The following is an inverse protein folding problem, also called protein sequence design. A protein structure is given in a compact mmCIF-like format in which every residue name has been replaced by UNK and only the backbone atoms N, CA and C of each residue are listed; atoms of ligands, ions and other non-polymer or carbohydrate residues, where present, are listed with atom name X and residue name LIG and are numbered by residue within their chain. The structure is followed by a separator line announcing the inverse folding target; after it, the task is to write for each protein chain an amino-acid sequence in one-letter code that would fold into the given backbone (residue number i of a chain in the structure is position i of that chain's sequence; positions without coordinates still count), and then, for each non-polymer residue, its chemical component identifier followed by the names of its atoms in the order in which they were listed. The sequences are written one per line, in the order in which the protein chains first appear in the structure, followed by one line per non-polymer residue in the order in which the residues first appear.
data_IF_513430063128
#
_entry.id   IF_513430063128
#
_cell.length_a   1.000
_cell.length_b   1.000
_cell.length_c   1.000
_cell.angle_alpha   90.00
_cell.angle_beta   90.00
_cell.angle_gamma   90.00
#
_symmetry.space_group_name_H-M   'P 1'
#
loop_
_entity.id
_entity.type
_entity.pdbx_description
1 polymer ?
#
# COMPACT_ATOMS: atom_id res chain seq x y z
N UNK A 1 3.01 2.13 10.28
CA UNK A 1 1.94 3.30 9.57
C UNK A 1 1.17 2.62 8.95
N UNK A 2 0.86 3.43 7.61
CA UNK A 2 -0.04 3.40 6.71
C UNK A 2 -0.48 1.93 6.22
N UNK A 3 0.89 1.18 5.67
CA UNK A 3 0.86 0.12 4.88
C UNK A 3 1.16 -1.62 5.97
N UNK A 4 1.21 -1.15 6.93
CA UNK A 4 1.32 -1.99 8.33
C UNK A 4 0.48 -2.66 8.50
N UNK A 5 0.44 -4.13 8.39
CA UNK A 5 -0.71 -5.24 8.77
C UNK A 5 -1.14 -5.03 9.97
N UNK A 6 -1.48 -5.97 10.80
CA UNK A 6 -2.40 -5.85 11.43
C UNK A 6 -1.26 -6.14 12.95
N UNK A 7 -1.67 -5.84 14.27
CA UNK A 7 -0.32 -5.77 15.22
C UNK A 7 -1.00 -7.41 16.08
N UNK A 8 -0.15 -7.36 17.07
CA UNK A 8 0.03 -8.53 18.18
C UNK A 8 -1.07 -8.71 18.51
N UNK A 9 -2.20 -7.24 18.57
CA UNK A 9 -3.97 -7.69 19.25
C UNK A 9 -4.77 -7.89 17.53
N UNK A 10 -4.20 -8.08 16.93
CA UNK A 10 -4.97 -7.95 15.76
C UNK A 10 -5.68 -6.97 15.36
N UNK A 11 -5.21 -5.58 15.45
CA UNK A 11 -5.71 -4.33 15.20
C UNK A 11 -5.20 -3.97 13.98
N UNK A 12 -6.29 -3.61 13.52
CA UNK A 12 -6.16 -3.08 12.05
C UNK A 12 -5.26 -1.81 11.34
N UNK A 13 -4.58 -1.29 10.53
CA UNK A 13 -3.46 -0.70 10.15
C UNK A 13 -4.75 0.47 9.44
N UNK A 14 -3.63 1.22 9.22
CA UNK A 14 -5.04 2.56 7.84
C UNK A 14 -5.46 2.21 7.00
N UNK A 15 -4.49 1.02 5.97
CA UNK A 15 -4.88 0.65 5.04
C UNK A 15 -6.11 -0.35 4.73
N UNK A 16 -5.89 -0.71 5.96
CA UNK A 16 -7.23 -2.05 6.32
C UNK A 16 -8.36 -1.38 6.81
N UNK A 17 -8.53 -0.44 8.15
CA UNK A 17 -9.38 0.05 8.46
C UNK A 17 -10.25 1.42 7.39
N UNK A 18 -9.14 1.91 6.41
CA UNK A 18 -9.73 2.32 5.55
C UNK A 18 -10.71 1.81 4.52
N UNK A 19 -10.52 0.74 4.37
CA UNK A 19 -11.53 -0.07 3.41
C UNK A 19 -12.62 -0.87 4.09
N UNK A 20 -12.99 -0.84 5.34
CA UNK A 20 -13.68 -1.02 5.93
C UNK A 20 -15.22 -0.54 5.45
N UNK A 21 -16.21 -0.82 4.76
CA UNK A 21 -17.22 -0.75 4.26
C UNK A 21 -17.39 0.01 2.84
N UNK A 22 -15.99 -0.03 2.28
CA UNK A 22 -15.73 0.62 1.17
C UNK A 22 -17.03 0.46 -0.30
N UNK A 23 -17.29 1.09 -0.91
CA UNK A 23 -18.53 0.87 -1.46
C UNK A 23 -18.12 0.29 -3.05
N UNK A 24 -18.67 -0.87 -3.04
CA UNK A 24 -17.97 -1.25 -4.45
C UNK A 24 -18.97 -1.83 -5.92
N UNK A 25 -19.00 -0.60 -6.80
CA UNK A 25 -19.66 -1.40 -7.99
C UNK A 25 -19.62 -2.40 -8.67
N UNK A 26 -18.49 -2.75 -8.99
CA UNK A 26 -18.06 -4.10 -9.71
C UNK A 26 -16.72 -4.26 -9.02
N UNK A 27 -16.87 -5.92 -8.15
CA UNK A 27 -16.00 -6.11 -7.74
C UNK A 27 -14.43 -7.17 -8.85
N UNK A 28 -15.18 -7.14 -9.88
CA UNK A 28 -14.14 -7.75 -10.68
C UNK A 28 -12.77 -6.42 -11.53
N UNK A 29 -13.92 -5.17 -10.83
CA UNK A 29 -12.94 -3.50 -11.29
C UNK A 29 -13.11 -2.81 -10.30
N UNK A 30 -12.70 -3.32 -9.03
CA UNK A 30 -12.71 -2.45 -7.59
C UNK A 30 -11.89 -1.01 -7.53
N UNK A 31 -12.10 -0.19 -8.32
CA UNK A 31 -11.50 1.21 -8.75
C UNK A 31 -11.74 1.97 -7.42
N UNK A 32 -12.66 1.73 -6.40
CA UNK A 32 -13.38 2.33 -5.32
C UNK A 32 -12.15 1.74 -3.91
N UNK A 33 -11.54 0.41 -4.20
CA UNK A 33 -10.41 0.84 -2.85
C UNK A 33 -9.31 1.17 -3.73
N UNK A 34 -9.06 1.01 -5.34
CA UNK A 34 -7.33 1.71 -5.45
C UNK A 34 -7.94 3.29 -5.37
N UNK A 35 -8.77 3.83 -5.56
CA UNK A 35 -8.97 5.17 -4.88
C UNK A 35 -8.69 5.51 -3.30
N UNK A 36 -9.20 4.63 -2.38
CA UNK A 36 -9.08 4.93 -1.06
C UNK A 36 -7.14 4.60 -1.23
N UNK A 37 -6.74 3.37 -1.53
CA UNK A 37 -5.23 3.33 -1.29
C UNK A 37 -4.58 4.48 -1.65
N UNK A 38 -4.67 4.75 -3.07
CA UNK A 38 -4.23 5.68 -3.58
C UNK A 38 -4.03 7.03 -2.97
N UNK A 39 -5.54 7.67 -2.19
CA UNK A 39 -5.34 8.67 -1.53
C UNK A 39 -4.05 8.59 -0.02
N UNK A 40 -3.38 7.92 0.29
CA UNK A 40 -2.41 7.69 1.27
C UNK A 40 -0.89 7.97 0.37
N UNK A 41 -0.71 8.19 -1.05
CA UNK A 41 0.17 8.26 -2.00
C UNK A 41 1.58 6.66 -1.24
N UNK A 42 0.79 6.03 -1.58
CA UNK A 42 1.76 4.57 -1.29
C UNK A 42 2.60 4.50 -1.64
N UNK A 43 4.11 4.73 -0.84
CA UNK A 43 5.56 4.48 -1.03
C UNK A 43 6.21 2.71 -0.82
N UNK A 44 5.29 1.90 -1.52
CA UNK A 44 6.20 0.67 -0.44
C UNK A 44 7.81 0.40 -0.47
N UNK A 45 8.63 1.15 -1.39
CA UNK A 45 9.84 0.71 -0.98
C UNK A 45 9.88 1.87 -0.08
N UNK A 46 9.52 2.59 0.46
CA UNK A 46 9.59 3.63 1.77
C UNK A 46 9.44 2.55 3.26
N UNK A 47 8.03 2.53 2.93
CA UNK A 47 7.32 1.00 4.04
C UNK A 47 8.82 -0.47 4.21
N UNK A 48 9.62 -0.57 3.51
CA UNK A 48 10.04 -2.08 3.46
C UNK A 48 11.57 -1.74 3.45
N UNK A 49 11.94 -0.15 3.38
CA UNK A 49 13.65 0.35 3.48
C UNK A 49 14.21 -0.13 2.00
N UNK A 50 13.80 0.26 0.89
CA UNK A 50 14.13 -1.00 -0.28
C UNK A 50 15.42 0.17 -0.49
N UNK A 51 16.37 0.49 0.68
CA UNK A 51 17.37 1.49 -0.33
C UNK A 51 18.74 0.49 0.26
N UNK A 52 20.09 1.09 -0.43
CA UNK A 52 21.38 0.34 -0.59
C UNK A 52 22.25 1.52 -0.10
N UNK A 53 23.08 0.86 1.33
CA UNK A 53 23.49 2.05 2.12
C UNK A 53 24.82 2.85 1.00
N UNK A 54 25.28 1.77 0.34
CA UNK A 54 26.89 1.73 -0.86
C UNK A 54 25.90 2.45 -2.05
N UNK A 55 24.98 2.70 -2.21
CA UNK A 55 24.24 4.00 -3.18
C UNK A 55 24.60 2.91 -4.53
N UNK A 56 24.50 1.73 -4.63
CA UNK A 56 24.29 0.75 -5.44
C UNK A 56 23.21 0.71 -6.47
N UNK A 57 22.70 0.43 -7.20
CA UNK A 57 21.28 0.51 -8.26
C UNK A 57 20.47 -1.26 -7.68
N UNK A 58 19.46 -0.69 -7.18
CA UNK A 58 18.75 -1.98 -6.47
C UNK A 58 17.86 -2.99 -7.65
N UNK A 59 17.15 -1.85 -8.15
CA UNK A 59 16.21 -2.40 -9.49
C UNK A 59 15.78 -1.02 -10.38
N UNK A 60 15.96 -1.70 -11.60
CA UNK A 60 15.74 -0.69 -12.86
C UNK A 60 14.49 -1.38 -13.23
N UNK A 61 13.32 -0.29 -13.16
CA UNK A 61 12.01 -0.94 -13.88
C UNK A 61 11.67 0.05 -14.94
N UNK A 62 11.37 -0.64 -16.21
CA UNK A 62 10.80 0.30 -17.32
C UNK A 62 9.54 -0.18 -17.34
N UNK A 63 8.38 1.46 -17.93
CA UNK A 63 7.17 1.19 -17.88
C UNK A 63 7.29 1.07 -19.48
N UNK A 64 6.36 0.27 -19.95
CA UNK A 64 5.78 0.22 -21.32
C UNK A 64 5.23 1.32 -21.57
#
# INVERSE_FOLDING_TARGET
WNAGPRDENDELGPYEASLLDNPIADPEQPLEVIRTVHSFDPCLACAIHMVDPRQQEIVRVKAL
#
